data_IF_247674948227
#
_entry.id   IF_247674948227
#
_cell.length_a   1.000
_cell.length_b   1.000
_cell.length_c   1.000
_cell.angle_alpha   90.00
_cell.angle_beta   90.00
_cell.angle_gamma   90.00
#
_symmetry.space_group_name_H-M   'P 1'
#
loop_
_entity.id
_entity.type
_entity.pdbx_description
1 polymer ?
#
# COMPACT_ATOMS: atom_id res chain seq x y z
N UNK A 1 3.75 -36.52 -64.11
CA UNK A 1 2.06 -36.19 -63.19
C UNK A 1 2.53 -35.30 -62.14
N UNK A 2 2.34 -34.05 -62.19
CA UNK A 2 1.08 -33.59 -61.77
C UNK A 2 0.43 -34.04 -60.37
N UNK A 3 0.36 -33.16 -59.50
CA UNK A 3 -0.07 -31.13 -59.48
C UNK A 3 -0.53 -31.39 -57.84
N UNK A 4 -0.60 -30.33 -57.07
CA UNK A 4 -0.49 -29.35 -57.28
C UNK A 4 -0.18 -28.02 -55.85
N UNK A 5 0.19 -26.62 -56.13
CA UNK A 5 -0.03 -25.74 -55.28
C UNK A 5 -0.76 -24.72 -55.62
N UNK A 6 -1.00 -24.45 -54.48
CA UNK A 6 -2.18 -23.12 -55.16
C UNK A 6 -1.29 -21.82 -53.65
N UNK A 7 -0.99 -21.20 -54.31
CA UNK A 7 -0.08 -19.72 -53.88
C UNK A 7 -1.46 -18.91 -54.19
N UNK A 8 -1.21 -17.44 -53.02
CA UNK A 8 -1.27 -16.17 -53.09
C UNK A 8 -0.28 -15.27 -52.39
N UNK A 9 0.31 -13.77 -53.01
CA UNK A 9 1.27 -13.10 -53.23
C UNK A 9 0.40 -11.98 -52.69
N UNK A 10 1.11 -10.78 -52.38
CA UNK A 10 0.95 -9.77 -51.55
C UNK A 10 0.69 -8.26 -52.12
N UNK A 11 -0.39 -7.60 -51.58
CA UNK A 11 -0.48 -5.99 -51.75
C UNK A 11 -0.67 -5.74 -50.35
N UNK A 12 -0.37 -4.18 -50.05
CA UNK A 12 0.17 -3.23 -50.67
C UNK A 12 0.60 -2.14 -49.43
N UNK A 13 1.76 -1.40 -49.61
CA UNK A 13 1.82 -0.19 -48.88
C UNK A 13 1.06 1.01 -48.85
N UNK A 14 0.66 1.11 -47.40
CA UNK A 14 0.48 2.76 -47.51
C UNK A 14 0.82 3.47 -47.08
N UNK A 15 2.04 3.95 -46.87
CA UNK A 15 2.42 5.42 -46.21
C UNK A 15 1.71 6.33 -47.02
N UNK A 16 1.20 7.56 -45.42
CA UNK A 16 0.38 8.74 -46.02
C UNK A 16 0.84 9.66 -44.92
N UNK A 17 2.01 10.57 -44.99
CA UNK A 17 2.31 11.44 -43.89
C UNK A 17 0.85 13.03 -43.87
N UNK A 18 0.33 13.15 -43.14
CA UNK A 18 0.40 14.69 -42.89
C UNK A 18 0.45 15.31 -41.36
N UNK A 19 0.91 15.85 -41.35
CA UNK A 19 1.17 16.43 -39.91
C UNK A 19 -0.20 17.10 -39.30
N UNK A 20 -0.17 17.36 -38.27
CA UNK A 20 -1.29 18.04 -37.11
C UNK A 20 -1.09 19.74 -37.58
N UNK A 21 -1.80 20.56 -37.50
CA UNK A 21 -1.62 21.93 -37.45
C UNK A 21 -1.29 22.35 -36.10
N UNK A 22 -0.14 23.60 -35.87
CA UNK A 22 0.38 23.93 -35.14
C UNK A 22 -0.05 24.86 -35.03
N UNK A 23 -0.46 25.37 -33.35
CA UNK A 23 -1.28 27.03 -33.56
C UNK A 23 -0.21 28.04 -33.16
N UNK A 24 -0.17 29.14 -34.18
CA UNK A 24 0.30 30.44 -33.60
C UNK A 24 0.00 31.08 -32.23
N UNK A 25 1.42 31.16 -31.97
CA UNK A 25 1.39 31.85 -29.80
C UNK A 25 1.82 33.06 -30.86
N UNK A 26 1.07 34.59 -30.67
CA UNK A 26 1.10 36.20 -30.62
C UNK A 26 1.67 36.31 -28.85
N UNK A 27 2.47 36.76 -28.72
CA UNK A 27 2.80 36.90 -27.11
C UNK A 27 3.00 38.53 -26.96
N UNK A 28 2.09 38.63 -25.60
CA UNK A 28 2.65 40.25 -25.23
C UNK A 28 3.36 40.03 -24.11
N UNK A 29 3.55 41.27 -24.00
CA UNK A 29 5.17 41.76 -22.93
C UNK A 29 5.10 41.70 -21.31
N UNK A 30 5.62 41.45 -21.05
CA UNK A 30 5.99 40.86 -19.52
C UNK A 30 6.07 42.52 -18.70
N UNK A 31 5.30 42.09 -17.25
CA UNK A 31 5.44 42.76 -16.19
C UNK A 31 5.62 42.15 -14.59
N UNK A 32 6.54 43.42 -14.11
CA UNK A 32 7.25 42.69 -12.80
C UNK A 32 6.23 42.83 -11.40
N UNK A 33 6.84 42.19 -10.45
CA UNK A 33 5.96 41.36 -9.15
C UNK A 33 5.48 42.35 -8.21
N UNK A 34 4.49 42.20 -7.22
CA UNK A 34 4.04 43.22 -6.59
C UNK A 34 3.79 42.01 -5.09
N UNK A 35 4.76 42.20 -4.05
CA UNK A 35 4.60 42.08 -2.57
C UNK A 35 4.20 40.33 -1.85
N UNK A 36 5.20 40.04 -1.33
CA UNK A 36 4.60 39.36 0.22
C UNK A 36 3.50 39.51 0.70
N UNK A 37 3.05 38.35 1.34
CA UNK A 37 2.49 38.72 2.50
C UNK A 37 2.34 37.78 3.47
N UNK A 38 2.39 37.88 4.80
CA UNK A 38 2.68 37.16 5.91
C UNK A 38 2.16 36.14 6.12
N UNK A 39 3.08 34.73 6.76
CA UNK A 39 2.22 33.12 7.06
C UNK A 39 1.57 32.89 8.19
N UNK A 40 0.08 33.53 8.56
CA UNK A 40 0.00 33.38 9.63
C UNK A 40 -1.37 32.19 9.95
N UNK A 41 -1.82 32.01 8.72
CA UNK A 41 -3.54 31.56 8.14
C UNK A 41 -3.29 30.60 6.86
N UNK A 42 -2.60 29.09 7.06
CA UNK A 42 -2.88 28.01 6.60
C UNK A 42 -3.28 27.04 7.11
N UNK A 43 -4.38 26.52 7.34
CA UNK A 43 -4.97 25.45 7.21
C UNK A 43 -5.25 24.69 5.98
N UNK A 44 -4.66 23.14 6.42
CA UNK A 44 -4.25 22.14 5.40
C UNK A 44 -5.52 22.22 4.10
N UNK A 45 -4.42 23.04 2.75
CA UNK A 45 -5.19 22.14 1.42
C UNK A 45 -3.71 21.74 0.58
N UNK A 46 -3.91 20.95 0.56
CA UNK A 46 -3.07 20.04 -0.25
C UNK A 46 -2.47 20.79 -1.56
N UNK A 47 -1.57 21.32 -1.77
CA UNK A 47 -1.32 21.58 -2.95
C UNK A 47 -0.52 20.80 -4.04
N UNK A 48 -1.24 20.69 -4.75
CA UNK A 48 -0.56 20.20 -6.10
C UNK A 48 -0.47 21.46 -7.00
N UNK A 49 0.95 21.15 -7.07
CA UNK A 49 1.39 22.17 -8.18
C UNK A 49 1.63 21.12 -9.66
N UNK A 50 0.45 21.64 -9.98
CA UNK A 50 0.59 21.19 -11.63
C UNK A 50 0.99 22.56 -12.58
N UNK A 51 1.79 22.87 -13.12
CA UNK A 51 2.11 24.06 -13.98
C UNK A 51 1.80 23.55 -15.22
N UNK A 52 0.71 24.33 -15.73
CA UNK A 52 0.45 24.94 -16.93
C UNK A 52 -1.00 25.68 -16.84
N UNK A 53 -0.38 27.04 -17.51
CA UNK A 53 -1.67 28.09 -17.70
C UNK A 53 -2.51 27.72 -18.70
N UNK A 54 -4.15 27.37 -18.83
CA UNK A 54 -5.02 27.44 -19.74
C UNK A 54 -6.11 28.19 -19.35
N UNK A 55 -6.72 29.19 -19.56
CA UNK A 55 -7.36 30.05 -19.13
C UNK A 55 -8.88 29.98 -19.71
N UNK A 56 -9.37 28.66 -19.98
CA UNK A 56 -10.69 28.70 -20.58
C UNK A 56 -11.44 27.05 -19.41
N UNK A 57 -11.67 27.25 -18.20
CA UNK A 57 -12.43 26.56 -17.13
C UNK A 57 -13.17 27.60 -16.34
N UNK A 58 -14.12 28.07 -16.81
CA UNK A 58 -15.16 28.36 -15.93
C UNK A 58 -15.88 27.09 -15.18
N UNK A 59 -15.35 27.34 -13.60
CA UNK A 59 -15.47 26.69 -12.59
C UNK A 59 -17.07 27.12 -11.86
N UNK A 60 -18.58 26.64 -12.97
CA UNK A 60 -19.29 26.99 -12.88
C UNK A 60 -19.72 25.97 -11.96
N UNK A 61 -20.00 26.36 -10.28
CA UNK A 61 -20.57 25.38 -9.13
C UNK A 61 -18.86 25.03 -8.63
N UNK A 62 -18.64 25.76 -7.47
CA UNK A 62 -18.24 24.99 -6.35
C UNK A 62 -19.13 24.17 -5.36
N UNK A 63 -19.51 22.86 -5.79
CA UNK A 63 -20.12 21.77 -4.83
C UNK A 63 -19.44 21.82 -3.43
N UNK A 64 -20.15 22.92 -2.12
CA UNK A 64 -19.81 22.72 -0.99
C UNK A 64 -20.66 21.74 -0.64
N UNK A 65 -19.51 20.38 -0.29
CA UNK A 65 -20.25 19.37 0.52
C UNK A 65 -20.63 19.76 1.95
N UNK A 66 -21.68 20.34 2.11
CA UNK A 66 -22.34 20.48 3.24
C UNK A 66 -22.25 19.30 4.01
N UNK A 67 -21.79 19.07 5.45
CA UNK A 67 -22.52 17.88 6.11
C UNK A 67 -23.26 17.82 6.24
N UNK A 68 -24.41 16.59 5.26
CA UNK A 68 -25.45 16.03 5.22
C UNK A 68 -26.51 16.02 6.52
N UNK A 69 -27.21 16.67 6.96
CA UNK A 69 -28.23 16.24 8.40
C UNK A 69 -28.55 14.36 7.88
N UNK A 70 -27.89 13.77 8.72
CA UNK A 70 -28.56 12.48 9.04
C UNK A 70 -30.05 12.27 8.93
N UNK A 71 -30.44 11.78 7.51
CA UNK A 71 -31.60 11.27 7.13
C UNK A 71 -31.15 9.50 7.04
N UNK A 72 -31.92 8.78 8.01
CA UNK A 72 -31.74 7.35 8.32
C UNK A 72 -32.19 6.45 7.64
N UNK A 73 -30.86 6.40 6.60
CA UNK A 73 -31.16 4.83 6.12
C UNK A 73 -30.78 3.93 6.95
N UNK A 74 -31.41 2.63 7.14
CA UNK A 74 -31.57 1.86 7.85
C UNK A 74 -30.04 0.76 7.82
N UNK A 75 -29.43 1.07 8.33
CA UNK A 75 -28.37 -0.07 7.89
C UNK A 75 -28.38 -0.51 9.53
N UNK A 76 -28.25 -1.77 9.01
CA UNK A 76 -28.36 -3.62 9.79
C UNK A 76 -27.28 -3.03 11.66
N UNK A 77 -26.53 -2.17 10.98
CA UNK A 77 -25.84 -1.91 12.68
C UNK A 77 -25.59 -0.24 12.74
N UNK A 78 -25.52 0.46 13.71
CA UNK A 78 -24.87 1.81 14.15
C UNK A 78 -23.05 1.95 13.24
N UNK A 79 -23.02 2.55 12.33
CA UNK A 79 -21.76 2.78 11.37
C UNK A 79 -21.96 3.57 10.05
N UNK A 80 -20.88 3.43 9.11
CA UNK A 80 -21.45 3.94 7.70
C UNK A 80 -20.10 3.25 6.69
N UNK A 81 -19.85 3.35 5.83
CA UNK A 81 -18.79 2.83 4.75
C UNK A 81 -17.50 3.10 5.60
N UNK A 82 -16.92 3.91 5.54
CA UNK A 82 -15.68 3.94 6.44
C UNK A 82 -15.69 3.85 7.87
N UNK A 83 -16.59 4.01 9.18
CA UNK A 83 -16.70 4.45 10.63
C UNK A 83 -17.69 2.87 10.83
N UNK A 84 -17.28 1.21 10.34
CA UNK A 84 -17.78 0.35 10.21
C UNK A 84 -18.62 0.00 12.42
N UNK A 85 -17.57 0.56 12.98
CA UNK A 85 -17.99 0.73 14.31
C UNK A 85 -17.57 2.60 14.97
N UNK A 86 -18.87 2.66 15.61
CA UNK A 86 -18.74 3.83 16.15
C UNK A 86 -18.01 4.52 16.81
N UNK A 87 -18.01 3.57 17.93
CA UNK A 87 -17.61 3.67 19.21
C UNK A 87 -15.87 3.46 19.63
N UNK A 88 -15.74 2.71 17.91
CA UNK A 88 -14.17 1.95 18.14
C UNK A 88 -13.48 2.17 16.69
N UNK A 89 -12.93 3.63 16.79
CA UNK A 89 -11.99 4.06 15.82
C UNK A 89 -10.72 3.15 15.33
N UNK A 90 -10.32 2.23 15.93
CA UNK A 90 -9.27 0.97 16.08
C UNK A 90 -9.92 -0.03 14.92
N UNK A 91 -10.74 -0.20 15.16
CA UNK A 91 -11.55 -1.33 14.56
C UNK A 91 -12.12 -0.67 13.13
N UNK A 92 -12.61 0.37 13.30
CA UNK A 92 -13.11 0.96 11.96
C UNK A 92 -12.19 0.93 11.33
N UNK A 93 -11.31 1.52 11.29
CA UNK A 93 -9.76 2.08 10.83
C UNK A 93 -9.12 0.61 9.99
N UNK A 94 -9.34 -0.31 10.77
CA UNK A 94 -8.68 -1.57 10.32
C UNK A 94 -9.42 -1.83 9.34
N UNK A 95 -10.95 -2.33 9.46
CA UNK A 95 -12.01 -2.50 8.54
C UNK A 95 -12.07 -1.85 7.24
N UNK A 96 -11.50 -0.63 7.32
CA UNK A 96 -11.59 0.00 6.19
C UNK A 96 -10.06 0.04 5.23
N UNK A 97 -9.37 -0.56 6.29
CA UNK A 97 -7.48 -0.85 5.32
C UNK A 97 -7.86 -2.39 4.67
N UNK A 98 -8.60 -3.11 5.25
CA UNK A 98 -9.24 -4.46 4.85
C UNK A 98 -10.03 -4.35 3.63
N UNK A 99 -11.07 -3.46 3.27
CA UNK A 99 -12.11 -2.62 2.41
C UNK A 99 -11.57 -2.07 1.19
N UNK A 100 -10.36 -1.39 1.50
CA UNK A 100 -9.35 -0.67 0.96
C UNK A 100 -8.46 -1.28 -0.28
N UNK A 101 -8.34 -2.84 0.19
CA UNK A 101 -7.99 -4.02 -0.70
C UNK A 101 -8.89 -5.08 -1.66
N UNK A 102 -9.89 -4.67 -1.42
CA UNK A 102 -10.80 -4.84 -3.10
C UNK A 102 -10.64 -4.66 -4.35
N UNK A 103 -9.91 -3.86 -4.67
CA UNK A 103 -9.67 -3.53 -5.97
C UNK A 103 -8.51 -4.94 -6.48
N UNK A 104 -8.06 -5.54 -5.73
CA UNK A 104 -6.88 -6.58 -6.34
C UNK A 104 -7.32 -8.15 -5.56
N UNK A 105 -8.83 -7.73 -5.63
CA UNK A 105 -9.32 -9.16 -5.63
C UNK A 105 -9.22 -9.91 -3.99
N UNK A 106 -8.17 -9.09 -3.67
CA UNK A 106 -7.56 -9.30 -1.96
C UNK A 106 -8.54 -9.86 -0.71
N UNK A 107 -9.76 -9.34 -0.85
CA UNK A 107 -10.82 -9.49 -0.10
C UNK A 107 -12.34 -9.49 -0.73
N UNK A 108 -13.17 -9.96 -0.43
CA UNK A 108 -14.49 -9.40 -0.59
C UNK A 108 -15.29 -8.81 0.73
N UNK A 109 -15.96 -8.19 -0.41
CA UNK A 109 -16.95 -7.06 0.67
C UNK A 109 -18.48 -7.79 1.43
N UNK A 110 -18.51 -9.05 0.99
CA UNK A 110 -19.64 -9.39 1.61
C UNK A 110 -18.65 -10.19 2.79
N UNK A 111 -18.04 -10.59 2.90
CA UNK A 111 -17.24 -11.40 3.72
C UNK A 111 -17.02 -10.50 4.89
N UNK A 112 -16.46 -9.39 4.59
CA UNK A 112 -16.00 -8.42 5.98
C UNK A 112 -17.43 -7.81 6.54
N UNK A 113 -18.64 -7.57 5.62
CA UNK A 113 -19.83 -7.29 5.89
C UNK A 113 -20.47 -8.29 7.32
N UNK A 114 -20.08 -9.68 6.96
CA UNK A 114 -20.45 -10.90 7.86
C UNK A 114 -20.09 -11.06 9.09
N UNK A 115 -18.39 -10.44 9.04
CA UNK A 115 -17.64 -10.55 10.20
C UNK A 115 -17.85 -8.79 10.73
N UNK A 116 -18.23 -8.24 10.20
CA UNK A 116 -18.98 -6.54 11.11
C UNK A 116 -20.04 -6.95 11.63
N UNK A 117 -20.59 -8.06 11.23
CA UNK A 117 -22.55 -7.97 11.55
C UNK A 117 -21.79 -8.64 13.29
N UNK A 118 -21.57 -9.95 13.03
CA UNK A 118 -20.82 -10.51 14.16
C UNK A 118 -19.75 -9.83 15.16
N UNK A 119 -19.06 -9.63 14.93
CA UNK A 119 -18.54 -8.30 16.05
C UNK A 119 -19.39 -7.19 16.28
N UNK A 120 -20.44 -6.62 16.15
CA UNK A 120 -21.69 -6.16 16.99
C UNK A 120 -22.12 -7.04 17.63
N UNK A 121 -22.61 -8.29 17.34
CA UNK A 121 -22.88 -8.67 18.63
C UNK A 121 -21.96 -9.52 19.60
N UNK A 122 -20.84 -9.08 19.48
CA UNK A 122 -19.75 -9.18 20.11
C UNK A 122 -18.63 -8.52 21.01
N UNK A 123 -19.77 -7.02 20.85
CA UNK A 123 -18.88 -6.01 21.13
C UNK A 123 -18.06 -5.99 22.86
N UNK A 124 -18.56 -6.54 23.92
CA UNK A 124 -17.64 -7.14 25.20
C UNK A 124 -16.54 -8.38 25.22
N UNK A 125 -16.88 -8.74 23.92
CA UNK A 125 -15.43 -9.80 23.91
C UNK A 125 -13.67 -9.26 23.59
N UNK A 126 -13.02 -9.46 24.08
CA UNK A 126 -11.68 -9.04 23.94
C UNK A 126 -10.62 -9.83 22.68
N UNK A 127 -11.21 -10.89 22.54
CA UNK A 127 -10.62 -11.58 21.78
C UNK A 127 -11.75 -11.61 20.36
N UNK A 128 -13.27 -11.29 19.97
CA UNK A 128 -13.77 -11.14 19.14
C UNK A 128 -13.46 -10.92 18.07
N UNK A 129 -12.46 -9.98 17.95
CA UNK A 129 -11.92 -9.13 16.91
C UNK A 129 -10.87 -10.29 15.80
N UNK A 130 -9.93 -11.28 16.99
CA UNK A 130 -9.55 -11.92 16.39
C UNK A 130 -9.66 -13.59 15.97
N UNK A 131 -11.03 -13.70 16.67
CA UNK A 131 -11.84 -15.01 16.45
C UNK A 131 -12.27 -15.04 15.45
N UNK A 132 -13.14 -14.10 15.01
CA UNK A 132 -14.00 -13.58 13.95
C UNK A 132 -13.36 -13.79 12.55
N UNK A 133 -12.27 -12.91 12.64
CA UNK A 133 -11.52 -12.84 11.86
C UNK A 133 -10.39 -14.16 11.12
N UNK A 134 -10.30 -14.51 12.25
CA UNK A 134 -9.55 -16.33 11.79
C UNK A 134 -10.56 -16.90 11.55
N UNK A 135 -11.96 -17.23 12.23
CA UNK A 135 -12.61 -18.26 11.39
C UNK A 135 -13.13 -17.84 9.87
N UNK A 136 -13.25 -16.83 9.53
CA UNK A 136 -13.53 -16.58 8.35
C UNK A 136 -12.06 -17.02 7.70
N UNK A 137 -10.88 -16.43 7.64
CA UNK A 137 -10.22 -16.55 7.25
C UNK A 137 -9.55 -17.97 7.13
N UNK A 138 -9.83 -19.28 8.13
CA UNK A 138 -9.65 -20.71 7.87
C UNK A 138 -10.60 -20.84 6.72
N UNK A 139 -11.70 -20.68 6.94
CA UNK A 139 -13.08 -20.96 6.22
C UNK A 139 -12.82 -21.00 4.72
N UNK A 140 -11.95 -19.61 4.36
CA UNK A 140 -11.63 -19.12 2.87
C UNK A 140 -10.41 -20.14 2.62
N UNK A 141 -9.26 -20.26 3.83
CA UNK A 141 -8.10 -20.77 3.46
C UNK A 141 -8.31 -22.61 3.06
N UNK A 142 -9.57 -22.81 3.60
CA UNK A 142 -10.10 -24.58 3.23
C UNK A 142 -10.90 -24.25 2.09
N UNK A 143 -11.17 -23.24 1.25
CA UNK A 143 -12.08 -23.60 -0.19
C UNK A 143 -10.06 -23.24 -0.82
N UNK A 144 -10.03 -22.51 -1.01
CA UNK A 144 -8.27 -22.50 -1.33
C UNK A 144 -7.49 -23.63 -1.76
N UNK A 145 -7.33 -24.64 -0.36
CA UNK A 145 -6.15 -25.96 -0.36
C UNK A 145 -7.57 -26.71 -1.09
N UNK A 146 -9.02 -26.42 -1.07
CA UNK A 146 -9.46 -27.80 -2.27
C UNK A 146 -9.72 -27.37 -3.77
N UNK A 147 -9.85 -25.77 -3.71
CA UNK A 147 -9.30 -25.75 -5.28
C UNK A 147 -8.25 -25.92 -5.57
N UNK A 148 -7.07 -26.06 -5.05
CA UNK A 148 -5.91 -26.04 -5.23
C UNK A 148 -5.51 -27.52 -5.58
N UNK A 149 -6.18 -28.52 -4.90
CA UNK A 149 -5.98 -30.07 -5.10
C UNK A 149 -6.90 -30.15 -5.80
N UNK A 150 -7.51 -29.90 -6.62
CA UNK A 150 -8.47 -29.83 -8.10
C UNK A 150 -7.31 -29.07 -8.96
N UNK A 151 -6.61 -28.81 -8.61
CA UNK A 151 -5.91 -27.90 -9.91
C UNK A 151 -6.57 -26.93 -10.43
N UNK A 152 -7.64 -25.58 -9.36
CA UNK A 152 -7.96 -24.83 -10.19
C UNK A 152 -7.36 -23.62 -9.70
N UNK A 153 -6.26 -23.38 -9.78
CA UNK A 153 -5.31 -22.57 -9.65
C UNK A 153 -5.51 -20.65 -9.38
N UNK A 154 -6.57 -20.94 -10.85
CA UNK A 154 -6.89 -18.85 -10.87
C UNK A 154 -7.24 -18.51 -9.15
N UNK A 155 -8.85 -20.16 -9.09
CA UNK A 155 -10.01 -20.47 -7.64
C UNK A 155 -9.07 -20.10 -6.84
N UNK A 156 -8.35 -21.10 -6.43
CA UNK A 156 -7.26 -21.21 -5.25
C UNK A 156 -6.20 -19.75 -5.03
N UNK A 157 -6.05 -19.44 -5.83
CA UNK A 157 -5.00 -18.21 -6.08
C UNK A 157 -6.26 -17.07 -5.34
N UNK A 158 -6.85 -16.71 -5.84
CA UNK A 158 -7.64 -15.92 -5.48
C UNK A 158 -8.29 -16.21 -3.46
N UNK A 159 -8.47 -17.18 -3.50
CA UNK A 159 -8.93 -17.28 -1.84
C UNK A 159 -8.43 -16.82 -0.84
N UNK A 160 -6.65 -18.01 -1.07
CA UNK A 160 -5.33 -17.56 -0.40
C UNK A 160 -5.10 -16.03 0.06
N UNK A 161 -5.25 -15.70 -1.52
CA UNK A 161 -4.86 -13.28 -1.36
C UNK A 161 -5.73 -13.43 -0.29
N UNK A 162 -7.33 -13.86 -0.17
CA UNK A 162 -8.61 -13.23 0.74
C UNK A 162 -7.88 -13.36 2.10
N UNK A 163 -7.80 -15.48 2.33
CA UNK A 163 -7.42 -15.80 3.58
C UNK A 163 -6.21 -15.31 4.09
N UNK A 164 -5.24 -14.57 3.62
CA UNK A 164 -3.97 -13.88 4.20
C UNK A 164 -4.42 -12.32 4.59
N UNK A 165 -4.96 -11.64 3.79
CA UNK A 165 -5.66 -10.62 4.13
C UNK A 165 -6.68 -10.53 5.36
N UNK A 166 -7.31 -11.28 5.88
CA UNK A 166 -8.06 -11.70 7.01
C UNK A 166 -7.59 -12.19 8.15
N UNK A 167 -5.93 -13.14 7.94
CA UNK A 167 -5.30 -13.49 8.74
C UNK A 167 -4.61 -12.14 9.77
N UNK A 168 -3.93 -11.64 8.23
CA UNK A 168 -3.65 -10.34 8.56
C UNK A 168 -4.35 -9.54 9.57
N UNK A 169 -5.53 -9.13 8.59
CA UNK A 169 -6.82 -8.01 9.58
C UNK A 169 -6.45 -8.82 11.40
N UNK A 170 -7.02 -10.10 11.28
CA UNK A 170 -7.20 -11.10 12.78
C UNK A 170 -6.13 -10.32 13.47
N UNK A 171 -4.67 -10.53 13.27
CA UNK A 171 -3.47 -10.30 14.20
C UNK A 171 -3.65 -8.97 14.75
N UNK A 172 -4.01 -7.77 13.97
CA UNK A 172 -3.82 -6.33 14.10
C UNK A 172 -4.05 -5.93 15.48
N UNK A 173 -5.06 -6.46 16.13
CA UNK A 173 -5.38 -6.20 17.75
C UNK A 173 -4.90 -7.15 18.66
N UNK A 174 -3.83 -8.11 18.65
CA UNK A 174 -3.08 -9.24 19.04
C UNK A 174 -1.97 -8.06 19.17
N UNK A 175 -1.63 -8.42 20.99
CA UNK A 175 -0.64 -7.92 21.35
C UNK A 175 0.78 -9.19 20.83
N UNK A 176 2.30 -8.47 20.89
CA UNK A 176 3.45 -9.03 20.06
C UNK A 176 3.37 -10.51 21.02
N UNK A 177 3.63 -11.79 20.59
CA UNK A 177 3.67 -12.68 21.04
C UNK A 177 3.67 -13.90 20.23
N UNK A 178 3.52 -15.06 20.57
CA UNK A 178 3.67 -16.70 19.76
C UNK A 178 1.94 -16.61 19.28
N UNK A 179 0.55 -16.17 19.85
CA UNK A 179 -0.45 -15.99 19.16
C UNK A 179 -0.64 -15.21 17.83
N UNK A 180 0.46 -13.91 17.68
CA UNK A 180 0.33 -13.03 17.09
C UNK A 180 1.29 -13.26 15.70
N UNK A 181 2.31 -14.27 15.97
CA UNK A 181 3.53 -14.86 15.51
C UNK A 181 2.92 -15.84 14.51
N UNK A 182 1.56 -17.02 14.73
CA UNK A 182 1.37 -17.99 14.46
C UNK A 182 0.23 -17.35 13.45
N UNK A 183 -0.72 -16.58 13.72
CA UNK A 183 -1.60 -15.66 13.10
C UNK A 183 -0.95 -15.04 11.58
N UNK A 184 0.11 -14.60 11.83
CA UNK A 184 0.79 -14.03 10.59
C UNK A 184 1.80 -14.83 9.66
N UNK A 185 2.32 -16.10 10.50
CA UNK A 185 3.09 -17.20 9.49
C UNK A 185 1.83 -18.03 8.92
N UNK A 186 0.38 -17.68 8.82
CA UNK A 186 -0.83 -18.30 8.65
C UNK A 186 -1.21 -17.54 7.22
N UNK A 187 -0.96 -16.13 7.97
CA UNK A 187 -1.42 -14.92 6.59
C UNK A 187 0.07 -15.02 5.42
N UNK A 188 1.64 -15.19 5.87
CA UNK A 188 2.16 -15.26 4.79
C UNK A 188 2.25 -16.38 4.01
N UNK A 189 1.99 -17.42 4.41
CA UNK A 189 1.73 -18.70 4.12
C UNK A 189 0.98 -18.74 2.46
N UNK A 190 -0.32 -18.18 2.89
CA UNK A 190 -1.83 -17.99 2.08
C UNK A 190 -1.63 -16.84 1.13
N UNK A 191 -0.35 -16.00 1.22
CA UNK A 191 -0.16 -14.60 0.82
C UNK A 191 0.84 -15.46 -0.09
N UNK A 192 1.53 -16.15 0.15
CA UNK A 192 2.79 -16.69 -1.11
C UNK A 192 1.81 -17.77 -1.70
N UNK A 193 0.82 -18.47 -1.40
CA UNK A 193 0.29 -19.44 -2.15
C UNK A 193 -0.68 -18.76 -3.16
N UNK A 194 -1.28 -17.66 -2.79
CA UNK A 194 -2.07 -16.69 -3.56
C UNK A 194 -1.18 -15.93 -4.73
N UNK A 195 0.07 -15.44 -4.27
CA UNK A 195 0.35 -14.35 -4.99
C UNK A 195 1.35 -15.10 -6.18
N UNK A 196 1.75 -16.35 -5.75
CA UNK A 196 2.66 -17.31 -6.99
C UNK A 196 1.65 -18.00 -8.18
N UNK A 197 0.10 -18.04 -7.79
CA UNK A 197 -0.72 -18.64 -8.56
C UNK A 197 -1.28 -17.46 -9.75
N UNK A 198 -1.41 -16.06 -8.98
CA UNK A 198 -2.33 -15.10 -9.35
C UNK A 198 -1.22 -14.00 -10.47
N UNK A 199 -0.12 -13.77 -9.54
CA UNK A 199 1.07 -12.64 -10.42
C UNK A 199 1.88 -13.94 -10.42
N UNK A 200 2.16 -14.51 -11.69
CA UNK A 200 3.90 -14.92 -11.99
C UNK A 200 4.92 -14.38 -12.13
N UNK A 201 5.01 -13.06 -12.12
CA UNK A 201 6.14 -11.91 -12.89
C UNK A 201 6.44 -11.57 -11.34
N UNK A 202 6.06 -12.13 -10.07
CA UNK A 202 7.07 -11.81 -8.55
C UNK A 202 7.30 -12.52 -8.21
N UNK A 203 8.43 -12.23 -7.84
CA UNK A 203 9.46 -13.06 -7.20
C UNK A 203 9.64 -12.30 -5.71
N UNK A 204 9.78 -13.54 -4.80
CA UNK A 204 10.22 -13.26 -3.26
C UNK A 204 11.78 -13.57 -3.43
N UNK A 205 12.20 -12.06 -2.69
CA UNK A 205 13.45 -12.05 -2.86
C UNK A 205 13.97 -11.44 -1.08
N UNK A 206 15.04 -11.74 -1.08
CA UNK A 206 15.81 -10.95 0.41
C UNK A 206 16.40 -9.84 -0.36
N UNK A 207 16.40 -8.65 0.41
CA UNK A 207 17.51 -7.75 -0.02
C UNK A 207 18.52 -7.88 1.28
N UNK A 208 19.84 -8.19 0.96
CA UNK A 208 20.97 -7.66 1.91
C UNK A 208 21.00 -6.74 2.79
N UNK A 209 21.17 -6.93 4.27
CA UNK A 209 21.15 -5.69 5.04
C UNK A 209 22.08 -6.23 6.27
N UNK A 210 23.04 -5.69 6.50
CA UNK A 210 23.76 -6.00 7.60
C UNK A 210 24.18 -7.37 7.63
N UNK A 211 24.02 -7.86 8.84
CA UNK A 211 24.64 -9.22 8.74
C UNK A 211 23.28 -10.46 8.62
N UNK A 212 22.04 -9.53 8.03
CA UNK A 212 20.73 -10.42 7.86
C UNK A 212 20.41 -9.79 6.43
N UNK A 213 19.04 -10.13 6.30
CA UNK A 213 18.27 -9.68 4.81
C UNK A 213 16.87 -9.14 5.40
N UNK A 214 16.05 -8.36 4.29
CA UNK A 214 15.33 -7.48 4.49
C UNK A 214 13.94 -8.05 3.82
N UNK A 215 13.21 -8.84 3.95
CA UNK A 215 11.93 -9.71 3.12
C UNK A 215 11.20 -9.02 1.71
N UNK A 216 11.11 -9.35 0.73
CA UNK A 216 10.55 -8.64 -0.33
C UNK A 216 9.83 -9.21 -1.10
N UNK A 217 9.06 -8.86 -1.89
CA UNK A 217 8.55 -9.17 -3.25
C UNK A 217 9.02 -7.88 -4.45
N UNK A 218 9.52 -8.51 -5.68
CA UNK A 218 9.83 -8.27 -6.88
C UNK A 218 8.64 -8.44 -7.94
N UNK A 219 7.94 -7.29 -7.57
CA UNK A 219 7.05 -7.45 -8.86
C UNK A 219 7.81 -6.93 -10.41
N UNK A 220 7.67 -7.67 -11.21
CA UNK A 220 8.21 -7.38 -12.82
C UNK A 220 7.03 -7.07 -13.57
N UNK A 221 7.00 -5.39 -14.38
CA UNK A 221 5.81 -5.87 -15.46
C UNK A 221 6.54 -6.31 -16.80
N UNK A 222 5.52 -7.14 -16.85
CA UNK A 222 5.05 -7.78 -18.19
C UNK A 222 5.31 -6.77 -19.47
N UNK A 223 4.79 -5.57 -19.44
CA UNK A 223 4.78 -4.84 -20.59
C UNK A 223 6.12 -3.92 -20.58
N UNK A 224 7.31 -3.89 -19.89
CA UNK A 224 8.62 -3.40 -19.51
C UNK A 224 9.61 -3.50 -21.13
N UNK A 225 10.17 -3.02 -21.91
CA UNK A 225 11.18 -3.24 -23.16
C UNK A 225 12.39 -2.78 -22.38
N UNK A 226 13.15 -4.18 -22.05
CA UNK A 226 14.52 -3.69 -21.58
C UNK A 226 14.74 -3.35 -20.05
N UNK A 227 15.50 -2.79 -20.15
CA UNK A 227 15.55 -2.00 -18.60
C UNK A 227 14.07 -1.31 -18.32
N UNK A 228 13.64 -1.12 -16.88
CA UNK A 228 12.54 -0.73 -16.50
C UNK A 228 12.80 0.10 -15.29
N UNK A 229 12.09 1.15 -15.44
CA UNK A 229 12.17 2.27 -14.13
C UNK A 229 11.37 1.32 -13.32
N UNK A 230 11.95 1.62 -12.03
CA UNK A 230 11.70 0.29 -10.61
C UNK A 230 11.20 1.50 -9.41
N UNK A 231 10.44 1.03 -8.72
CA UNK A 231 9.99 1.93 -7.50
C UNK A 231 10.31 1.00 -6.29
N UNK A 232 11.30 1.29 -5.37
CA UNK A 232 11.51 0.63 -4.18
C UNK A 232 10.30 1.44 -3.20
N UNK A 233 9.44 0.36 -2.81
CA UNK A 233 8.34 0.36 -2.01
C UNK A 233 8.03 0.40 -0.65
N UNK A 234 8.47 0.99 0.65
CA UNK A 234 8.45 0.42 2.40
C UNK A 234 7.08 0.89 2.23
N UNK A 235 6.84 0.04 3.22
CA UNK A 235 5.09 -0.04 4.21
C UNK A 235 5.24 1.63 5.44
N UNK A 236 4.36 1.40 6.07
CA UNK A 236 3.99 2.00 6.82
C UNK A 236 4.13 1.62 8.55
N UNK A 237 3.74 1.81 9.57
CA UNK A 237 4.17 1.34 10.71
C UNK A 237 3.40 -0.38 11.00
N UNK A 238 2.15 -0.41 10.27
CA UNK A 238 1.55 -1.54 10.33
C UNK A 238 0.50 -2.19 9.78
N UNK A 239 1.32 -2.20 8.54
CA UNK A 239 1.25 -2.93 6.80
C UNK A 239 2.30 -3.88 7.18
N UNK A 240 2.57 -4.78 5.57
CA UNK A 240 3.16 -5.20 4.78
C UNK A 240 3.53 -5.69 3.30
N UNK A 241 4.63 -5.54 3.11
CA UNK A 241 4.73 -6.45 1.50
C UNK A 241 3.95 -6.56 1.00
N UNK A 242 3.24 -7.77 1.34
CA UNK A 242 2.19 -8.46 0.88
C UNK A 242 0.90 -7.71 0.48
N UNK A 243 1.01 -6.41 0.94
CA UNK A 243 -0.29 -5.49 0.54
C UNK A 243 0.33 -4.38 -0.27
N UNK A 244 1.36 -3.93 -0.13
CA UNK A 244 2.10 -3.05 -0.96
C UNK A 244 2.43 -4.15 -2.57
N UNK A 245 2.76 -5.05 -2.88
CA UNK A 245 3.02 -5.65 -3.77
C UNK A 245 1.70 -5.68 -4.90
N UNK A 246 0.71 -5.92 -3.96
CA UNK A 246 -0.80 -6.00 -4.05
C UNK A 246 -0.94 -4.23 -5.25
N UNK A 247 -1.42 -4.00 -4.25
CA UNK A 247 -1.94 -2.17 -4.61
C UNK A 247 -1.01 -1.12 -5.46
N UNK A 248 0.29 -1.28 -5.17
CA UNK A 248 1.36 -0.22 -6.05
C UNK A 248 1.90 -1.55 -7.10
N UNK A 249 2.25 -2.94 -7.06
CA UNK A 249 3.22 -3.46 -7.97
C UNK A 249 2.44 -4.09 -8.77
N UNK A 250 0.90 -4.13 -9.10
CA UNK A 250 0.05 -4.58 -10.15
C UNK A 250 0.00 -3.41 -10.73
N UNK A 251 -0.55 -2.49 -10.21
CA UNK A 251 -0.55 -1.25 -10.87
C UNK A 251 0.55 -0.63 -12.00
N UNK A 252 1.52 -0.62 -10.97
CA UNK A 252 2.99 0.17 -11.89
C UNK A 252 3.40 -0.97 -12.95
N UNK A 253 3.28 -2.53 -12.52
CA UNK A 253 3.67 -3.38 -13.48
C UNK A 253 2.14 -3.20 -14.59
N UNK A 254 1.69 -2.67 -14.40
CA UNK A 254 0.62 -2.58 -15.67
C UNK A 254 1.07 -1.27 -16.35
N UNK A 255 1.69 -0.11 -15.86
CA UNK A 255 2.35 1.15 -16.70
C UNK A 255 4.31 0.53 -17.13
N UNK A 256 4.52 -0.62 -16.98
CA UNK A 256 5.58 -0.83 -17.45
C UNK A 256 6.77 -0.62 -16.85
N UNK A 257 6.65 -0.24 -15.20
CA UNK A 257 7.58 -0.60 -14.29
C UNK A 257 7.50 -1.81 -13.33
N UNK A 258 8.92 -2.07 -12.11
CA UNK A 258 9.18 -2.88 -11.59
C UNK A 258 8.61 -2.19 -10.29
N UNK A 259 8.54 -3.33 -9.58
CA UNK A 259 8.31 -2.49 -7.95
C UNK A 259 8.84 -3.57 -6.95
N UNK A 260 10.09 -3.62 -6.26
CA UNK A 260 10.14 -3.52 -5.00
C UNK A 260 9.76 -3.72 -3.62
N UNK A 261 8.66 -4.11 -3.39
CA UNK A 261 7.85 -3.87 -2.22
C UNK A 261 8.36 -4.67 -1.43
N UNK A 262 9.36 -4.09 -0.08
CA UNK A 262 9.77 -4.12 1.00
C UNK A 262 9.45 -4.21 2.55
N UNK A 263 9.42 -5.15 3.05
CA UNK A 263 9.53 -5.28 5.07
C UNK A 263 10.66 -4.23 4.79
N UNK A 264 10.50 -3.15 5.64
CA UNK A 264 11.98 -2.67 6.00
C UNK A 264 12.27 -2.90 7.51
N UNK A 265 13.44 -2.16 8.76
CA UNK A 265 13.17 -2.43 10.00
C UNK A 265 11.91 -1.95 10.72
N UNK A 266 11.35 -2.89 11.48
CA UNK A 266 9.74 -2.25 12.32
C UNK A 266 8.88 -2.93 11.38
N UNK A 267 9.46 -3.22 10.22
CA UNK A 267 7.78 -3.42 9.33
C UNK A 267 7.75 -5.37 8.81
N UNK A 268 6.27 -5.52 8.96
CA UNK A 268 6.04 -7.24 8.71
C UNK A 268 7.02 -7.89 8.93
N UNK A 269 7.61 -8.63 7.80
CA UNK A 269 8.31 -10.13 8.16
C UNK A 269 9.44 -9.93 8.94
N UNK A 270 10.02 -8.38 8.40
CA UNK A 270 11.15 -8.14 9.30
C UNK A 270 11.39 -8.14 10.56
N UNK A 271 10.02 -7.78 11.43
CA UNK A 271 9.60 -7.03 12.19
C UNK A 271 9.15 -8.56 12.89
N UNK A 272 8.61 -9.03 12.66
CA UNK A 272 7.81 -10.15 12.95
C UNK A 272 8.44 -11.66 13.36
N UNK A 273 9.27 -12.12 11.83
CA UNK A 273 10.07 -13.09 11.86
C UNK A 273 11.30 -12.90 11.87
N UNK A 274 12.33 -11.82 11.84
CA UNK A 274 13.67 -11.51 11.64
C UNK A 274 14.00 -10.76 12.72
N UNK A 275 12.95 -10.53 13.59
CA UNK A 275 13.51 -9.58 14.70
C UNK A 275 14.20 -8.17 14.51
N UNK A 276 14.06 -7.44 13.55
CA UNK A 276 14.59 -6.33 12.82
C UNK A 276 13.39 -5.12 13.77
N UNK A 277 14.15 -5.10 14.69
CA UNK A 277 13.34 -3.18 15.22
C UNK A 277 13.46 -2.35 14.05
N UNK A 278 12.51 -1.36 14.21
CA UNK A 278 12.93 -0.03 13.16
C UNK A 278 14.00 0.74 14.21
N UNK A 279 14.37 2.09 13.14
CA UNK A 279 15.61 3.02 13.26
C UNK A 279 15.03 4.61 12.93
N UNK A 280 15.34 5.16 12.75
CA UNK A 280 15.02 6.74 12.69
C UNK A 280 16.02 7.14 11.56
N UNK A 281 17.92 6.66 11.54
CA UNK A 281 18.36 6.78 9.78
C UNK A 281 17.45 5.38 8.74
N UNK A 282 16.29 5.59 8.40
CA UNK A 282 15.73 4.75 7.39
C UNK A 282 16.67 4.65 6.23
N UNK A 283 17.66 5.50 5.65
CA UNK A 283 18.79 5.18 4.16
C UNK A 283 19.72 4.12 4.85
N UNK A 284 19.18 3.58 5.73
CA UNK A 284 20.38 2.53 6.30
C UNK A 284 19.60 1.07 5.88
N UNK A 285 18.20 1.08 5.39
CA UNK A 285 17.60 0.34 4.65
C UNK A 285 17.38 0.61 3.59
N UNK A 286 17.05 2.21 3.17
CA UNK A 286 17.31 2.85 1.48
C UNK A 286 18.43 2.27 0.65
N UNK A 287 19.33 2.36 1.33
CA UNK A 287 20.52 2.29 0.39
C UNK A 287 20.58 1.17 0.17
N UNK A 288 20.53 -0.11 0.87
CA UNK A 288 20.91 -1.65 0.31
C UNK A 288 19.63 -1.96 -0.42
N UNK A 289 18.57 -1.21 -0.57
CA UNK A 289 17.15 -1.66 -1.59
C UNK A 289 17.66 -1.09 -3.08
N UNK A 290 17.99 0.06 -2.85
CA UNK A 290 18.43 0.54 -4.06
C UNK A 290 19.78 -0.15 -4.51
N UNK A 291 20.66 -0.89 -4.21
CA UNK A 291 21.88 -1.26 -4.84
C UNK A 291 21.10 -2.68 -5.15
N UNK A 292 20.46 -3.18 -3.98
CA UNK A 292 19.43 -4.48 -4.87
C UNK A 292 18.91 -4.47 -6.47
N UNK A 293 18.35 -3.32 -6.12
CA UNK A 293 17.17 -3.28 -7.56
C UNK A 293 18.67 -2.69 -8.77
N UNK A 294 19.65 -1.95 -8.25
CA UNK A 294 20.78 -1.57 -9.23
C UNK A 294 21.24 -2.59 -9.58
N UNK A 295 21.50 -3.58 -8.63
CA UNK A 295 22.57 -4.91 -9.25
C UNK A 295 21.74 -5.62 -10.25
N UNK A 296 20.52 -5.63 -10.32
CA UNK A 296 19.46 -6.46 -11.57
C UNK A 296 19.83 -5.98 -13.04
N UNK A 297 19.97 -6.84 -14.08
CA UNK A 297 20.04 -6.76 -15.31
C UNK A 297 18.65 -6.36 -15.95
N UNK A 298 17.48 -6.62 -15.70
CA UNK A 298 16.70 -6.03 -15.85
C UNK A 298 15.88 -4.53 -15.20
N UNK A 299 16.65 -3.85 -14.26
CA UNK A 299 16.15 -2.80 -13.81
C UNK A 299 17.35 -1.82 -14.53
N UNK A 300 16.78 -0.60 -14.86
CA UNK A 300 17.52 0.89 -15.22
C UNK A 300 17.56 1.30 -13.61
N UNK A 301 19.25 1.78 -13.36
CA UNK A 301 19.20 2.14 -12.15
C UNK A 301 19.54 3.77 -12.22
N UNK A 302 19.34 4.42 -13.47
CA UNK A 302 19.31 5.88 -13.53
C UNK A 302 17.31 5.92 -13.14
N UNK A 303 16.63 5.26 -13.12
CA UNK A 303 15.19 5.15 -13.39
C UNK A 303 14.35 4.88 -11.63
N UNK A 304 14.95 4.80 -10.94
CA UNK A 304 15.17 3.86 -9.44
C UNK A 304 14.42 4.79 -8.92
N UNK A 305 13.15 5.11 -8.08
CA UNK A 305 12.60 5.69 -7.13
C UNK A 305 12.44 5.16 -6.09
N UNK A 306 12.22 6.32 -5.11
CA UNK A 306 11.67 5.50 -3.35
C UNK A 306 10.51 6.19 -3.13
N UNK A 307 9.56 5.13 -3.05
CA UNK A 307 8.28 5.60 -1.74
C UNK A 307 7.77 4.85 -0.88
N UNK A 308 7.24 5.68 -0.60
CA UNK A 308 6.71 4.82 1.20
C UNK A 308 5.03 5.43 1.41
N UNK A 309 4.54 4.81 2.41
CA UNK A 309 3.57 5.33 3.34
C UNK A 309 2.86 5.46 4.27
N UNK A 310 1.76 5.95 4.77
CA UNK A 310 1.65 6.59 6.22
C UNK A 310 2.87 6.70 7.21
N UNK A 311 3.41 6.09 8.39
CA UNK A 311 4.71 6.28 8.50
C UNK A 311 6.33 6.01 8.10
N UNK A 312 6.02 5.57 6.96
CA UNK A 312 6.74 5.88 5.51
C UNK A 312 7.18 7.29 5.28
N UNK A 313 6.12 8.26 5.41
CA UNK A 313 6.47 9.30 4.98
C UNK A 313 7.40 10.30 5.51
N UNK A 314 7.90 9.16 6.47
CA UNK A 314 9.47 9.61 7.13
C UNK A 314 10.23 9.27 6.53
N UNK A 315 10.22 7.72 6.54
CA UNK A 315 11.33 6.89 5.74
C UNK A 315 11.49 7.11 4.50
N UNK A 316 10.79 7.14 3.64
CA UNK A 316 11.38 8.03 1.91
C UNK A 316 11.85 8.73 1.91
N UNK A 317 10.95 9.81 2.32
CA UNK A 317 12.35 11.09 2.39
C UNK A 317 13.61 11.73 3.59
N UNK A 318 13.48 10.95 4.38
CA UNK A 318 14.94 10.51 5.43
C UNK A 318 15.61 9.47 4.09
N UNK A 319 15.42 8.80 3.33
CA UNK A 319 16.61 7.73 2.92
C UNK A 319 16.78 8.86 1.32
N UNK A 320 15.91 9.52 0.88
CA UNK A 320 16.03 10.20 -0.39
C UNK A 320 16.97 11.58 0.22
N UNK A 321 16.95 11.99 0.86
CA UNK A 321 17.65 13.23 1.59
C UNK A 321 18.65 12.34 1.83
N UNK A 322 19.59 11.52 1.83
CA UNK A 322 20.89 10.80 2.47
C UNK A 322 21.57 9.70 1.41
N UNK A 323 20.72 8.84 0.42
CA UNK A 323 21.01 8.54 -0.67
C UNK A 323 20.37 9.00 -1.72
N UNK A 324 21.51 9.64 -2.72
CA UNK A 324 21.45 10.69 -3.81
C UNK A 324 20.95 10.02 -5.09
N UNK A 325 20.81 8.87 -5.28
CA UNK A 325 20.91 8.37 -6.34
C UNK A 325 19.27 8.16 -6.53
N UNK A 326 18.49 7.70 -5.77
CA UNK A 326 16.79 7.86 -6.41
C UNK A 326 16.54 9.02 -6.81
N UNK A 327 16.19 8.56 -8.05
CA UNK A 327 15.21 9.58 -9.15
C UNK A 327 14.77 10.59 -8.85
N UNK A 328 13.61 10.06 -7.95
CA UNK A 328 12.37 10.57 -7.42
C UNK A 328 12.25 9.80 -6.36
N UNK A 329 11.54 11.05 -5.55
CA UNK A 329 10.64 10.68 -3.78
C UNK A 329 9.33 10.75 -3.79
N UNK A 330 8.79 9.77 -3.46
CA UNK A 330 7.41 9.60 -2.92
C UNK A 330 6.66 9.06 -1.96
N UNK A 331 6.16 10.39 -0.87
CA UNK A 331 6.10 10.07 0.66
C UNK A 331 4.58 10.11 0.51
N UNK A 332 3.27 9.16 0.67
CA UNK A 332 1.89 9.40 1.17
C UNK A 332 1.74 9.38 2.75
N UNK A 333 1.36 10.51 3.08
CA UNK A 333 1.30 11.46 4.11
C UNK A 333 3.05 11.12 4.76
N UNK A 334 3.24 12.89 4.19
CA UNK A 334 4.45 13.35 4.57
C UNK A 334 4.93 13.78 6.10
N UNK A 335 5.64 13.50 7.09
CA UNK A 335 5.48 13.95 8.14
C UNK A 335 7.45 14.28 8.61
N UNK A 336 7.64 15.49 9.00
CA UNK A 336 8.67 15.92 8.85
C UNK A 336 9.18 16.02 10.61
N UNK A 337 8.26 15.58 11.37
CA UNK A 337 8.61 15.18 12.50
C UNK A 337 7.67 14.20 12.96
N UNK A 338 8.39 12.67 13.25
CA UNK A 338 6.98 12.20 13.41
C UNK A 338 6.52 11.81 14.88
N UNK A 339 7.96 12.23 15.89
CA UNK A 339 7.80 12.44 17.52
C UNK A 339 6.65 13.27 17.49
N UNK A 340 6.62 14.68 17.01
CA UNK A 340 5.43 15.39 17.72
C UNK A 340 3.93 14.81 17.40
N UNK A 341 3.96 13.91 16.33
CA UNK A 341 2.93 13.03 15.81
C UNK A 341 2.20 12.40 16.43
N UNK A 342 3.32 11.53 17.21
CA UNK A 342 3.21 10.29 18.35
C UNK A 342 2.85 11.13 19.65
N UNK A 343 3.54 12.24 20.34
CA UNK A 343 3.22 12.99 21.54
C UNK A 343 1.77 13.68 21.62
N UNK A 344 1.07 13.88 20.45
CA UNK A 344 -0.76 14.05 20.03
C UNK A 344 -0.88 12.51 20.21
N UNK A 345 -0.77 11.83 19.28
CA UNK A 345 -1.15 10.20 19.53
C UNK A 345 -1.18 9.59 20.87
N UNK A 346 -0.24 9.94 22.05
CA UNK A 346 -0.04 9.28 22.72
C UNK A 346 -1.16 10.10 24.28
N UNK A 347 -1.29 11.52 23.45
CA UNK A 347 -1.88 12.17 24.30
C UNK A 347 -3.27 11.82 24.21
N UNK A 348 -3.76 11.41 23.41
CA UNK A 348 -5.43 11.16 22.70
C UNK A 348 -5.42 10.15 23.23
N UNK A 349 -4.64 8.39 23.34
CA UNK A 349 -4.60 7.12 23.48
C UNK A 349 -5.17 6.99 25.12
N UNK A 350 -4.26 8.07 26.09
CA UNK A 350 -4.31 8.15 27.57
C UNK A 350 -5.83 8.56 27.50
N UNK A 351 -6.12 9.52 27.03
CA UNK A 351 -7.88 10.17 27.08
C UNK A 351 -9.09 8.55 26.85
N UNK A 352 -8.92 8.84 25.41
CA UNK A 352 -9.81 7.02 25.13
C UNK A 352 -8.44 6.31 24.34
N UNK A 353 -8.18 4.65 24.96
CA UNK A 353 -7.89 3.87 24.13
C UNK A 353 -8.50 3.61 22.66
N UNK A 354 -9.97 3.51 22.68
CA UNK A 354 -9.99 3.36 21.58
C UNK A 354 -10.60 3.89 20.37
N UNK A 355 -10.46 5.82 21.15
CA UNK A 355 -10.36 6.86 19.73
C UNK A 355 -9.26 6.91 18.98
N UNK A 356 -7.88 5.85 18.74
CA UNK A 356 -7.47 6.32 17.95
C UNK A 356 -7.02 4.85 17.09
N UNK A 357 -6.37 5.12 15.79
CA UNK A 357 -6.26 3.90 14.90
C UNK A 357 -5.14 2.61 15.11
N UNK A 358 -4.30 3.24 16.18
CA UNK A 358 -3.52 1.93 16.29
C UNK A 358 -3.06 2.01 18.12
N UNK A 359 -2.86 0.58 18.10
CA UNK A 359 -2.58 -0.34 19.58
C UNK A 359 -1.69 0.20 20.51
N UNK A 360 -1.49 0.67 21.86
CA UNK A 360 -0.71 1.23 22.82
C UNK A 360 0.51 0.45 22.38
N UNK A 361 0.45 -1.04 22.03
CA UNK A 361 1.62 -1.78 22.35
C UNK A 361 2.59 -1.29 20.73
N UNK A 362 1.75 -0.96 20.04
CA UNK A 362 2.49 -0.72 18.18
C UNK A 362 3.67 -0.38 18.29
N UNK A 363 3.71 0.72 18.83
CA UNK A 363 4.89 1.72 19.00
C UNK A 363 6.38 1.34 19.06
N UNK A 364 6.22 0.78 20.64
CA UNK A 364 6.97 -0.03 21.28
C UNK A 364 7.61 -1.23 21.06
N UNK A 365 6.61 -1.83 20.12
CA UNK A 365 6.77 -3.06 19.47
C UNK A 365 8.10 -3.12 17.99
N UNK A 366 7.47 -2.01 17.16
CA UNK A 366 8.05 -2.18 16.12
C UNK A 366 9.26 -1.04 16.52
N UNK A 367 9.84 -0.86 17.25
CA UNK A 367 10.85 0.49 18.14
C UNK A 367 11.45 -0.73 18.72
N UNK A 368 11.09 -2.12 18.85
CA UNK A 368 11.88 -2.69 19.65
C UNK A 368 12.54 -2.22 21.64
N UNK A 369 11.33 -1.62 21.60
CA UNK A 369 11.64 -1.13 23.37
C UNK A 369 10.47 -1.43 24.12
N UNK A 370 10.52 -1.22 25.50
CA UNK A 370 9.62 -1.79 26.43
C UNK A 370 8.32 -1.31 26.25
N UNK A 371 8.34 0.02 26.49
CA UNK A 371 7.20 0.77 26.69
C UNK A 371 7.02 2.16 26.08
N UNK A 372 6.18 2.79 25.86
CA UNK A 372 5.82 3.87 25.23
C UNK A 372 6.44 5.36 25.62
N UNK A 373 7.03 5.29 26.64
CA UNK A 373 7.93 6.28 27.59
C UNK A 373 9.38 6.21 26.55
N UNK A 374 9.40 5.07 26.63
CA UNK A 374 11.36 4.53 25.68
C UNK A 374 11.32 4.67 24.55
N UNK A 375 9.44 4.83 23.84
CA UNK A 375 9.87 4.57 22.47
C UNK A 375 9.65 6.26 21.85
N UNK A 376 9.04 7.15 22.61
CA UNK A 376 8.71 8.57 22.53
C UNK A 376 10.09 9.48 22.95
#
# INVERSE_FOLDING_TARGET
MALSSTSMNPVGSLASKQPWPRPRVDTPAASRPGAYRKPDELEEEALLFACRRDPVCRVDAIIRISPSKRTGGVMFYPGNWTDSFADNHQYSNATLITKGMAPWNAVALGEIDEVVQRLHQRTHSDDAWWEEWCALAARIEAFADTAAAAGRHATAGNCYLRAANYYYTAERMVAPGEKKLDTYRKSLRCAHEGLERRYPNVERVDVPYEDRSLAAYFMKSPHAKGRAPTLVLFDGLDNCKEMSVLFAGVELAFRGMHTLAIDGPGQGESLRLRNIPSRYDYEAAGTPAYEYVASRADVDPARVAIGAYSAGGYYAPRAAAFEKRYAACIAWGPHYDYHANWEKRWAAMKQDGKGVATSHFQLPWVMGVADMDAAM
#
